data_IF_998424847907
#
_entry.id   IF_998424847907
#
_cell.length_a   1.000
_cell.length_b   1.000
_cell.length_c   1.000
_cell.angle_alpha   90.00
_cell.angle_beta   90.00
_cell.angle_gamma   90.00
#
_symmetry.space_group_name_H-M   'P 1'
#
loop_
_entity.id
_entity.type
_entity.pdbx_description
1 polymer ?
#
# COMPACT_ATOMS: atom_id res chain seq x y z
N UNK A 1 -1.23 -11.55 2.75
CA UNK A 1 -0.79 -10.97 4.09
C UNK A 1 -0.88 -9.82 3.78
N UNK A 2 -0.21 -8.77 2.89
CA UNK A 2 -0.15 -7.80 2.77
C UNK A 2 -1.29 -6.88 2.58
N UNK A 3 -1.44 -5.58 3.42
CA UNK A 3 -2.16 -4.85 3.18
C UNK A 3 -1.73 -3.50 2.96
N UNK A 4 -1.61 -2.92 1.82
CA UNK A 4 -1.52 -1.45 0.73
C UNK A 4 -2.44 -0.78 1.34
N UNK A 5 -2.23 0.68 2.22
CA UNK A 5 -3.31 1.71 2.39
C UNK A 5 -2.82 2.81 1.70
N UNK A 6 -3.70 3.39 1.05
CA UNK A 6 -3.30 4.41 -0.08
C UNK A 6 -3.95 5.96 0.74
N UNK A 7 -3.33 6.78 1.75
CA UNK A 7 -3.68 7.82 1.62
C UNK A 7 -3.45 9.08 0.64
N UNK A 8 -4.43 9.62 0.00
CA UNK A 8 -4.53 10.46 -1.21
C UNK A 8 -5.07 12.17 -0.76
N UNK A 9 -4.95 13.03 -1.53
CA UNK A 9 -5.83 14.26 -1.75
C UNK A 9 -6.88 13.71 -2.41
N UNK A 10 -8.01 13.93 -2.36
CA UNK A 10 -9.10 13.62 -3.13
C UNK A 10 -8.93 13.65 -4.75
N UNK A 11 -8.53 14.96 -4.86
CA UNK A 11 -8.02 15.49 -6.66
C UNK A 11 -7.03 14.81 -7.17
N UNK A 12 -6.09 13.44 -6.52
CA UNK A 12 -5.73 12.44 -6.96
C UNK A 12 -6.59 11.36 -7.96
N UNK A 13 -7.46 11.24 -7.46
CA UNK A 13 -8.67 10.02 -8.20
C UNK A 13 -9.10 10.94 -9.01
N UNK A 14 -9.04 12.01 -9.65
CA UNK A 14 -9.67 13.33 -10.26
C UNK A 14 -8.65 12.61 -11.67
N UNK A 15 -7.24 12.79 -11.46
CA UNK A 15 -5.95 12.34 -12.19
C UNK A 15 -5.81 11.18 -12.86
N UNK A 16 -6.06 9.96 -12.03
CA UNK A 16 -6.36 8.54 -12.47
C UNK A 16 -7.72 8.44 -11.42
N UNK A 17 -7.80 7.12 -12.37
CA UNK A 17 -9.00 6.11 -11.64
C UNK A 17 -8.72 5.29 -10.71
N UNK A 18 -9.62 4.77 -9.60
CA UNK A 18 -9.23 4.30 -8.47
C UNK A 18 -8.83 3.40 -8.51
N UNK A 19 -9.37 2.75 -9.79
CA UNK A 19 -8.87 1.14 -10.29
C UNK A 19 -7.68 1.07 -10.84
N UNK A 20 -7.53 2.21 -11.60
CA UNK A 20 -6.02 2.13 -12.15
C UNK A 20 -5.31 2.28 -10.91
N UNK A 21 -5.06 3.05 -9.44
CA UNK A 21 -4.33 2.90 -9.29
C UNK A 21 -4.12 1.60 -8.21
N UNK A 22 -5.15 1.48 -7.67
CA UNK A 22 -5.11 0.20 -7.11
C UNK A 22 -4.50 -1.08 -7.85
N UNK A 23 -5.05 -1.09 -9.33
CA UNK A 23 -4.27 -2.23 -9.65
C UNK A 23 -2.85 -1.64 -9.96
N UNK A 24 -2.58 -0.85 -9.94
CA UNK A 24 -1.15 -0.58 -10.27
C UNK A 24 -0.26 -0.81 -9.27
N UNK A 25 -0.72 -0.58 -7.93
CA UNK A 25 0.12 -1.10 -6.35
C UNK A 25 -0.05 -2.45 -6.36
N UNK A 26 -1.18 -3.04 -6.77
CA UNK A 26 -1.12 -4.40 -6.49
C UNK A 26 -0.41 -4.89 -7.12
N UNK A 27 -0.45 -4.78 -8.06
CA UNK A 27 0.22 -5.57 -9.72
C UNK A 27 2.13 -5.09 -9.21
N UNK A 28 2.45 -4.24 -8.87
CA UNK A 28 3.47 -3.63 -8.54
C UNK A 28 4.36 -4.58 -7.48
N UNK A 29 3.40 -4.44 -6.87
CA UNK A 29 3.58 -5.63 -5.15
C UNK A 29 3.88 -7.16 -5.18
N UNK A 30 2.76 -7.60 -6.34
CA UNK A 30 2.71 -8.98 -6.83
C UNK A 30 3.97 -9.13 -7.52
N UNK A 31 4.59 -8.47 -8.29
CA UNK A 31 5.91 -8.85 -9.73
C UNK A 31 7.18 -8.77 -8.59
N UNK A 32 6.73 -8.26 -7.33
CA UNK A 32 7.99 -8.51 -6.24
C UNK A 32 8.26 -9.78 -6.11
N UNK A 33 7.63 -10.30 -6.10
CA UNK A 33 7.99 -12.07 -5.84
C UNK A 33 7.59 -12.15 -4.43
N UNK A 34 7.49 -10.76 -3.45
CA UNK A 34 7.50 -11.66 -1.95
C UNK A 34 6.14 -11.40 -1.31
N UNK A 35 5.14 -11.81 -2.09
CA UNK A 35 3.51 -12.39 -1.27
C UNK A 35 3.25 -13.29 -2.37
N UNK A 36 2.24 -14.57 -1.56
CA UNK A 36 1.48 -15.71 -1.90
C UNK A 36 0.57 -14.28 -2.96
N UNK A 37 0.57 -15.15 -4.16
CA UNK A 37 -0.82 -14.77 -5.04
C UNK A 37 -2.13 -15.03 -4.56
N UNK A 38 -2.76 -13.99 -5.03
CA UNK A 38 -4.16 -14.00 -4.20
C UNK A 38 -3.93 -13.22 -2.98
N UNK A 39 -2.89 -12.73 -2.21
CA UNK A 39 -3.31 -12.35 -0.22
C UNK A 39 -3.01 -10.79 -0.61
N UNK A 40 -2.67 -10.22 -1.89
CA UNK A 40 -2.16 -8.74 -2.04
C UNK A 40 -3.52 -7.74 -1.48
N UNK A 41 -3.92 -7.06 -0.23
CA UNK A 41 -4.93 -6.44 -0.45
C UNK A 41 -4.25 -4.63 -0.61
N UNK A 42 -5.36 -3.97 -1.64
CA UNK A 42 -4.95 -2.43 -1.33
C UNK A 42 -6.18 -2.01 -1.10
N UNK A 43 -6.25 -1.07 -0.51
CA UNK A 43 -7.21 0.11 -0.21
C UNK A 43 -6.63 1.49 -0.30
N UNK A 44 -7.92 2.91 -0.69
CA UNK A 44 -7.79 3.96 -0.69
C UNK A 44 -8.50 4.85 0.32
N UNK A 45 -7.62 5.55 0.80
CA UNK A 45 -8.63 6.43 1.55
C UNK A 45 -8.25 7.67 1.13
N UNK A 46 -9.19 8.71 0.58
CA UNK A 46 -9.07 9.87 0.13
C UNK A 46 -9.93 11.18 1.23
N UNK A 47 -8.86 12.48 1.25
CA UNK A 47 -8.97 13.30 2.17
C UNK A 47 -9.23 14.50 1.31
N UNK A 48 -10.18 14.96 1.94
CA UNK A 48 -10.99 16.30 1.73
C UNK A 48 -10.36 17.62 2.05
N UNK A 49 -10.11 17.06 3.79
CA UNK A 49 -9.48 18.19 4.20
C UNK A 49 -8.36 17.44 4.95
N UNK A 50 -7.22 18.41 4.60
CA UNK A 50 -5.66 17.96 4.58
C UNK A 50 -4.58 19.26 4.62
N UNK A 51 -3.35 19.53 4.75
CA UNK A 51 -2.49 20.53 4.14
C UNK A 51 -0.99 19.98 4.00
N UNK A 52 -0.79 20.07 2.77
CA UNK A 52 0.64 19.91 2.56
C UNK A 52 1.52 21.25 2.82
N UNK A 53 2.54 21.52 3.86
CA UNK A 53 3.35 22.53 4.23
C UNK A 53 2.56 24.17 4.27
N UNK A 54 1.55 23.56 5.06
CA UNK A 54 -0.07 24.92 4.71
C UNK A 54 -0.67 25.06 3.28
N UNK A 55 0.09 24.40 2.46
CA UNK A 55 -0.99 24.36 1.63
C UNK A 55 -2.15 23.13 0.85
N UNK A 56 -3.09 23.91 0.15
CA UNK A 56 -3.53 22.73 -0.45
C UNK A 56 -3.16 21.49 -1.87
N UNK A 57 -1.51 21.54 -1.80
CA UNK A 57 -0.86 20.42 -2.97
C UNK A 57 -1.59 18.89 -2.52
N UNK A 58 -1.14 18.71 -3.65
CA UNK A 58 -1.77 16.65 -3.83
C UNK A 58 -0.69 15.94 -2.99
N UNK A 59 -0.92 14.75 -2.27
CA UNK A 59 -0.45 14.03 -2.07
C UNK A 59 -0.78 12.15 -1.74
N UNK A 60 0.34 11.75 -2.46
CA UNK A 60 0.11 10.33 -2.06
C UNK A 60 0.87 9.77 -0.90
N UNK A 61 0.38 9.31 -0.05
CA UNK A 61 1.54 7.95 1.06
C UNK A 61 0.70 6.65 1.01
N UNK A 62 1.62 5.85 0.81
CA UNK A 62 1.10 4.98 1.25
C UNK A 62 1.77 4.03 2.49
N UNK A 63 0.75 3.07 3.41
CA UNK A 63 1.52 2.21 4.36
C UNK A 63 1.33 0.82 3.86
N UNK A 64 2.30 -0.29 3.49
CA UNK A 64 2.46 -1.22 3.33
C UNK A 64 2.85 -2.08 4.36
N UNK A 65 1.49 -2.27 4.57
CA UNK A 65 1.67 -3.28 6.28
C UNK A 65 2.32 -5.12 5.79
N UNK A 66 3.14 -5.35 6.10
CA UNK A 66 3.93 -7.09 5.69
C UNK A 66 4.35 -7.63 6.98
N UNK A 67 4.00 -8.76 6.90
CA UNK A 67 4.70 -9.72 7.79
C UNK A 67 5.77 -9.30 8.06
N UNK A 68 6.49 -9.50 8.98
CA UNK A 68 7.58 -9.38 8.94
C UNK A 68 8.41 -10.91 8.90
N UNK A 69 9.72 -11.02 8.15
CA UNK A 69 10.51 -11.95 8.13
C UNK A 69 11.54 -11.39 6.63
N UNK A 70 10.73 -10.30 5.75
CA UNK A 70 11.77 -9.59 4.72
C UNK A 70 13.16 -9.34 5.01
N UNK A 71 14.08 -9.12 4.32
CA UNK A 71 15.20 -8.43 4.70
C UNK A 71 14.86 -6.72 4.16
N UNK A 72 15.76 -5.96 4.80
CA UNK A 72 15.62 -4.68 4.88
C UNK A 72 15.80 -4.44 3.24
N UNK A 73 16.42 -4.97 2.18
CA UNK A 73 16.70 -4.80 0.92
C UNK A 73 15.71 -5.11 0.46
N UNK A 74 14.72 -6.18 0.49
CA UNK A 74 13.68 -6.23 -0.36
C UNK A 74 12.52 -5.23 0.00
N UNK A 75 12.77 -4.94 1.40
CA UNK A 75 11.47 -3.49 1.36
C UNK A 75 11.95 -2.76 1.03
N UNK A 76 12.85 -2.24 0.95
CA UNK A 76 13.30 -1.22 0.32
C UNK A 76 13.03 -1.45 -1.72
N UNK A 77 12.98 -2.34 -1.94
CA UNK A 77 13.31 -2.35 -3.73
C UNK A 77 11.88 -2.56 -3.88
N UNK A 78 11.26 -3.02 -2.55
CA UNK A 78 9.30 -3.31 -3.03
C UNK A 78 8.75 -1.38 -3.21
N UNK A 79 9.34 -1.08 -2.10
CA UNK A 79 9.11 0.56 -1.91
C UNK A 79 9.67 1.66 -3.27
N UNK A 80 10.43 0.90 -3.89
CA UNK A 80 11.27 1.77 -4.73
C UNK A 80 10.43 1.33 -6.00
N UNK A 81 9.90 0.21 -6.41
CA UNK A 81 9.49 -0.35 -7.45
C UNK A 81 8.01 0.74 -7.25
N UNK A 82 7.26 0.77 -6.12
CA UNK A 82 5.81 1.72 -5.81
C UNK A 82 6.01 2.89 -6.24
N UNK A 83 7.29 3.42 -6.14
CA UNK A 83 7.19 4.97 -5.85
C UNK A 83 7.53 5.28 -7.53
N UNK A 84 8.52 4.20 -8.19
CA UNK A 84 8.78 4.34 -9.73
C UNK A 84 7.15 4.91 -10.57
N UNK A 85 6.84 3.46 -10.25
CA UNK A 85 5.82 3.28 -10.80
C UNK A 85 4.73 4.76 -10.58
N UNK A 86 4.03 5.30 -9.22
CA UNK A 86 3.39 6.29 -9.19
C UNK A 86 3.68 7.38 -9.36
N UNK A 87 5.51 7.66 -9.22
CA UNK A 87 6.01 8.89 -9.98
C UNK A 87 5.16 8.99 -11.52
N UNK A 88 5.61 8.09 -12.25
CA UNK A 88 5.51 8.49 -13.91
C UNK A 88 4.04 8.33 -14.26
N UNK A 89 2.68 8.18 -13.15
CA UNK A 89 1.27 8.50 -13.20
C UNK A 89 0.77 9.76 -12.54
N UNK A 90 1.54 9.89 -11.55
CA UNK A 90 1.64 11.37 -11.14
C UNK A 90 2.57 12.62 -11.15
N UNK A 91 3.14 12.83 -12.55
CA UNK A 91 4.55 13.47 -12.74
C UNK A 91 4.33 14.85 -12.07
N UNK A 92 2.86 15.79 -12.05
CA UNK A 92 3.08 16.76 -10.91
C UNK A 92 2.36 16.76 -9.92
N UNK A 93 2.44 15.41 -8.95
CA UNK A 93 2.48 15.55 -7.48
C UNK A 93 3.42 15.72 -6.71
N UNK A 94 3.89 16.52 -6.03
CA UNK A 94 4.90 16.78 -4.93
C UNK A 94 5.52 15.88 -3.95
N UNK A 95 4.08 15.12 -3.80
CA UNK A 95 4.61 14.46 -2.55
C UNK A 95 4.27 13.32 -2.96
N UNK A 96 4.97 12.05 -3.00
CA UNK A 96 4.78 10.90 -3.07
C UNK A 96 5.35 10.10 -2.45
N UNK A 97 5.12 9.15 -1.58
CA UNK A 97 5.83 8.22 -0.80
C UNK A 97 5.53 7.16 -0.10
N UNK A 98 6.14 6.18 0.30
CA UNK A 98 5.75 5.10 1.20
C UNK A 98 6.93 4.87 2.24
N UNK A 99 6.15 3.72 3.52
CA UNK A 99 6.78 3.41 3.90
C UNK A 99 6.13 1.64 4.32
N UNK A 100 7.06 0.58 4.71
CA UNK A 100 6.90 -0.60 4.84
C UNK A 100 6.73 -0.61 7.25
N UNK A 101 5.45 -1.70 6.84
CA UNK A 101 5.23 -1.84 8.52
C UNK A 101 5.51 -3.27 8.46
N UNK A 102 5.80 -3.53 9.68
CA UNK A 102 5.72 -5.20 9.96
C UNK A 102 4.73 -5.35 10.82
N UNK A 103 3.75 -6.32 10.82
CA UNK A 103 3.45 -7.42 11.39
C UNK A 103 3.85 -8.23 12.06
N UNK A 104 3.56 -8.32 13.52
CA UNK A 104 4.29 -9.44 14.19
C UNK A 104 3.87 -10.84 14.36
N UNK A 105 4.51 -11.22 13.87
CA UNK A 105 3.65 -12.85 13.73
C UNK A 105 3.32 -14.06 14.80
N UNK A 106 3.87 -13.30 15.48
CA UNK A 106 3.34 -14.12 17.23
C UNK A 106 1.83 -13.67 17.63
N UNK A 107 1.51 -11.93 17.30
CA UNK A 107 0.25 -11.63 17.51
C UNK A 107 -0.86 -11.72 16.25
N UNK A 108 -0.42 -11.73 14.97
CA UNK A 108 -0.72 -11.91 14.09
C UNK A 108 -1.64 -12.71 13.43
N UNK A 109 -2.88 -13.04 13.62
CA UNK A 109 -4.14 -13.57 13.68
C UNK A 109 -5.09 -13.42 12.59
N UNK A 110 -5.56 -14.66 11.34
CA UNK A 110 -6.69 -14.42 10.97
C UNK A 110 -7.94 -15.69 10.65
N UNK A 111 -8.94 -15.73 9.95
CA UNK A 111 -9.56 -16.31 10.30
C UNK A 111 -9.03 -17.67 10.07
N UNK A 112 -8.08 -18.51 8.85
CA UNK A 112 -7.30 -19.59 8.70
C UNK A 112 -6.58 -20.19 10.04
N UNK A 113 -5.95 -19.12 10.68
CA UNK A 113 -5.69 -19.89 11.26
C UNK A 113 -6.18 -19.93 13.10
N UNK A 114 -7.74 -20.03 13.08
CA UNK A 114 -8.58 -20.46 14.60
C UNK A 114 -9.63 -21.04 13.98
N UNK A 115 -10.05 -21.91 14.99
CA UNK A 115 -11.36 -23.43 14.61
C UNK A 115 -12.16 -22.74 14.81
N UNK A 116 -13.65 -22.82 14.41
CA UNK A 116 -14.17 -23.03 14.61
C UNK A 116 -14.98 -23.31 15.52
N UNK A 117 -15.82 -23.21 16.42
CA UNK A 117 -16.35 -23.91 17.56
C UNK A 117 -17.06 -25.32 17.11
N UNK A 118 -16.50 -26.58 17.51
CA UNK A 118 -17.33 -27.50 16.95
C UNK A 118 -16.08 -28.55 16.03
N UNK A 119 -15.21 -28.17 15.10
CA UNK A 119 -14.38 -27.90 13.92
C UNK A 119 -13.33 -29.40 14.68
N UNK A 120 -13.29 -29.07 16.13
CA UNK A 120 -12.40 -29.83 16.52
C UNK A 120 -12.64 -31.39 16.79
#
# INVERSE_FOLDING_TARGET
MPHFVIDCSENILKIQSPEEILKTVHDTAEASGLFKKGDIKVRINEYKYYTVANTKDDFIHIFGNIMEGRTTEQKADLSKRIIIKLKSMFPDVPVISINIREFEKATYCNRNLVYHEGEI
#
